data_IF_903727101742
#
_entry.id   IF_903727101742
#
_cell.length_a   1.000
_cell.length_b   1.000
_cell.length_c   1.000
_cell.angle_alpha   90.00
_cell.angle_beta   90.00
_cell.angle_gamma   90.00
#
_symmetry.space_group_name_H-M   'P 1'
#
loop_
_entity.id
_entity.type
_entity.pdbx_description
1 polymer ?
#
# COMPACT_ATOMS: atom_id res chain seq x y z
N UNK A 1 15.13 62.42 -46.41
CA UNK A 1 14.30 62.34 -45.41
C UNK A 1 14.03 61.01 -44.87
N UNK A 2 14.43 59.70 -44.57
CA UNK A 2 13.50 58.02 -44.42
C UNK A 2 13.83 57.93 -43.17
N UNK A 3 13.04 58.32 -42.14
CA UNK A 3 13.30 57.62 -41.48
C UNK A 3 12.65 55.47 -41.10
N UNK A 4 13.66 55.20 -40.96
CA UNK A 4 13.48 53.65 -40.72
C UNK A 4 13.38 53.54 -39.27
N UNK A 5 12.23 52.67 -39.09
CA UNK A 5 11.27 52.19 -37.77
C UNK A 5 12.15 50.55 -37.87
N UNK A 6 13.01 50.36 -36.76
CA UNK A 6 12.74 48.85 -36.43
C UNK A 6 12.26 48.57 -35.84
N UNK A 7 11.43 47.61 -36.08
CA UNK A 7 10.76 46.65 -34.80
C UNK A 7 11.22 45.53 -34.95
N UNK A 8 11.51 46.00 -33.57
CA UNK A 8 12.27 44.53 -32.43
C UNK A 8 10.88 43.92 -32.35
N UNK A 9 10.96 42.72 -32.69
CA UNK A 9 10.29 41.46 -32.00
C UNK A 9 10.72 40.54 -31.09
N UNK A 10 10.27 40.96 -30.02
CA UNK A 10 11.25 40.00 -28.59
C UNK A 10 9.76 38.89 -28.55
N UNK A 11 10.93 38.09 -29.14
CA UNK A 11 10.48 36.32 -29.01
C UNK A 11 10.44 35.64 -27.32
N UNK A 12 9.73 35.87 -26.41
CA UNK A 12 9.58 35.52 -25.30
C UNK A 12 9.39 34.20 -25.80
N UNK A 13 10.33 33.05 -25.41
CA UNK A 13 10.13 31.56 -25.39
C UNK A 13 10.04 31.45 -23.91
N UNK A 14 8.65 30.55 -24.36
CA UNK A 14 7.95 30.52 -23.00
C UNK A 14 8.16 28.92 -22.58
N UNK A 15 9.80 28.34 -22.18
CA UNK A 15 9.93 27.34 -21.86
C UNK A 15 9.03 26.55 -20.81
N UNK A 16 8.31 25.58 -21.43
CA UNK A 16 7.79 24.51 -20.48
C UNK A 16 8.21 23.61 -19.79
N UNK A 17 8.57 24.20 -18.62
CA UNK A 17 9.61 23.18 -17.31
C UNK A 17 8.67 22.14 -17.49
N UNK A 18 8.25 21.00 -18.08
CA UNK A 18 7.33 19.54 -17.91
C UNK A 18 7.90 19.45 -16.26
N UNK A 19 7.32 19.84 -15.23
CA UNK A 19 7.95 18.68 -14.09
C UNK A 19 7.39 17.27 -14.18
N UNK A 20 8.27 16.46 -14.51
CA UNK A 20 7.93 14.71 -14.69
C UNK A 20 7.86 14.65 -12.97
N UNK A 21 6.42 14.53 -12.37
CA UNK A 21 5.97 14.11 -11.31
C UNK A 21 6.04 12.65 -11.62
N UNK A 22 8.04 11.79 -10.89
CA UNK A 22 7.40 10.80 -10.93
C UNK A 22 6.92 10.01 -9.51
N UNK A 23 5.46 9.23 -10.78
CA UNK A 23 5.21 8.57 -10.21
C UNK A 23 5.16 6.83 -9.81
N UNK A 24 4.70 7.09 -8.88
CA UNK A 24 4.93 5.79 -7.91
C UNK A 24 4.98 4.34 -9.28
N UNK A 25 5.71 3.17 -9.29
CA UNK A 25 5.75 2.17 -10.29
C UNK A 25 4.74 1.68 -9.94
N UNK A 26 3.58 1.15 -10.92
CA UNK A 26 2.81 0.22 -10.73
C UNK A 26 2.79 -1.03 -10.88
N UNK A 27 2.25 -2.15 -10.45
CA UNK A 27 3.21 -3.46 -10.38
C UNK A 27 1.93 -4.70 -9.51
N UNK A 28 2.01 -5.78 -9.96
CA UNK A 28 1.87 -7.10 -9.38
C UNK A 28 2.61 -7.67 -8.91
N UNK A 29 2.34 -8.64 -7.66
CA UNK A 29 3.53 -9.53 -6.77
C UNK A 29 2.79 -10.97 -6.21
N UNK A 30 3.33 -11.32 -5.87
CA UNK A 30 2.78 -13.13 -4.90
C UNK A 30 3.91 -12.68 -3.80
N UNK A 31 2.88 -11.99 -3.02
CA UNK A 31 3.16 -12.25 -1.26
C UNK A 31 3.08 -13.10 -0.80
N UNK A 32 4.12 -14.13 0.25
CA UNK A 32 4.34 -14.70 1.11
C UNK A 32 4.31 -14.59 2.32
N UNK A 33 3.36 -14.12 3.14
CA UNK A 33 3.34 -13.95 4.64
C UNK A 33 3.78 -15.17 5.13
N UNK A 34 4.16 -15.00 6.67
CA UNK A 34 4.80 -16.15 7.13
C UNK A 34 4.11 -15.42 9.00
N UNK A 35 3.56 -16.24 9.44
CA UNK A 35 3.04 -15.61 10.80
C UNK A 35 4.21 -16.30 12.06
N UNK A 36 3.74 -15.96 13.22
CA UNK A 36 4.42 -16.25 14.05
C UNK A 36 4.67 -17.62 14.63
N UNK A 37 3.19 -18.65 14.39
CA UNK A 37 3.26 -19.98 14.25
C UNK A 37 3.76 -20.56 13.74
N UNK A 38 4.49 -20.05 12.49
CA UNK A 38 5.05 -20.78 11.20
C UNK A 38 4.35 -20.86 10.40
N UNK A 39 3.04 -20.97 10.36
CA UNK A 39 1.89 -20.87 9.24
C UNK A 39 2.14 -19.91 7.95
N UNK A 40 2.16 -20.35 7.02
CA UNK A 40 2.10 -19.48 5.51
C UNK A 40 0.83 -19.50 5.03
N UNK A 41 0.55 -18.09 4.50
CA UNK A 41 -0.63 -17.61 3.57
C UNK A 41 0.57 -16.66 2.56
N UNK A 42 -0.50 -17.41 1.41
CA UNK A 42 -0.10 -16.85 -0.23
C UNK A 42 -1.18 -15.89 -0.79
N UNK A 43 -0.76 -14.45 -0.90
CA UNK A 43 -1.80 -13.95 -1.68
C UNK A 43 -1.36 -13.33 -2.79
N UNK A 44 -2.14 -12.56 -3.93
CA UNK A 44 -1.72 -12.42 -5.13
C UNK A 44 -1.87 -10.28 -4.29
N UNK A 45 -0.43 -9.67 -5.01
CA UNK A 45 -0.81 -8.23 -4.70
C UNK A 45 -1.24 -7.09 -6.21
N UNK A 46 -1.41 -6.44 -6.10
CA UNK A 46 -1.88 -5.25 -7.53
C UNK A 46 -1.64 -3.72 -6.46
N UNK A 47 -0.56 -3.00 -7.36
CA UNK A 47 -0.38 -1.82 -6.79
C UNK A 47 -0.85 -0.75 -7.93
N UNK A 48 -1.85 0.21 -8.00
CA UNK A 48 -1.72 0.95 -8.80
C UNK A 48 -2.03 2.19 -8.61
N UNK A 49 -1.93 3.45 -8.32
CA UNK A 49 -2.21 5.01 -8.38
C UNK A 49 -2.47 5.39 -6.89
N UNK A 50 -1.74 5.25 -5.43
CA UNK A 50 -2.61 5.21 -4.41
C UNK A 50 -3.42 3.68 -4.19
N UNK A 51 -3.74 2.96 -4.93
CA UNK A 51 -4.32 1.83 -4.17
C UNK A 51 -3.87 0.83 -4.42
N UNK A 52 -4.23 -0.38 -3.16
CA UNK A 52 -3.79 -1.69 -3.23
C UNK A 52 -4.52 -2.81 -3.15
N UNK A 53 -4.40 -3.79 -3.81
CA UNK A 53 -5.37 -5.09 -3.78
C UNK A 53 -4.84 -6.02 -3.29
N UNK A 54 -4.90 -6.98 -2.08
CA UNK A 54 -4.85 -8.23 -1.71
C UNK A 54 -5.56 -9.48 -2.18
N UNK A 55 -5.16 -10.20 -2.91
CA UNK A 55 -6.53 -11.68 -2.85
C UNK A 55 -5.40 -12.74 -2.51
N UNK A 56 -6.64 -12.89 -1.61
CA UNK A 56 -5.68 -14.12 -0.40
C UNK A 56 -6.61 -15.70 -1.26
N UNK A 57 -5.51 -16.48 -1.14
CA UNK A 57 -6.16 -17.58 -2.10
C UNK A 57 -5.74 -18.60 -0.63
N UNK A 58 -6.96 -19.10 -0.40
CA UNK A 58 -7.19 -19.72 0.53
C UNK A 58 -7.01 -21.72 -0.14
N UNK A 59 -5.19 -21.71 0.49
CA UNK A 59 -5.14 -23.00 -0.10
C UNK A 59 -5.91 -24.29 0.00
N UNK A 60 -6.59 -24.52 1.11
CA UNK A 60 -7.95 -25.21 1.42
C UNK A 60 -9.19 -25.02 0.57
N UNK A 61 -9.57 -23.85 0.17
CA UNK A 61 -10.65 -23.80 -0.78
C UNK A 61 -10.42 -22.65 -1.88
N UNK A 62 -9.78 -23.11 -3.29
CA UNK A 62 -9.64 -21.60 -3.90
C UNK A 62 -10.45 -21.11 -4.35
N UNK A 63 -12.09 -21.60 -3.91
CA UNK A 63 -13.17 -21.10 -4.44
C UNK A 63 -13.49 -19.86 -3.34
N UNK A 64 -12.86 -19.53 -2.02
CA UNK A 64 -13.04 -18.87 -0.81
C UNK A 64 -12.17 -17.58 -1.38
N UNK A 65 -11.96 -17.16 -2.31
CA UNK A 65 -11.00 -16.05 -2.74
C UNK A 65 -11.52 -14.49 -2.15
N UNK A 66 -11.20 -13.75 -1.15
CA UNK A 66 -11.60 -13.26 -0.51
C UNK A 66 -10.42 -11.48 -0.87
N UNK A 67 -10.88 -10.61 -1.40
CA UNK A 67 -9.83 -9.51 -1.67
C UNK A 67 -9.98 -8.61 -1.08
N UNK A 68 -9.00 -7.76 -0.16
CA UNK A 68 -9.09 -6.60 0.18
C UNK A 68 -8.17 -5.63 -0.70
N UNK A 69 -9.16 -4.43 -0.35
CA UNK A 69 -9.13 -3.60 -1.44
C UNK A 69 -8.56 -1.80 -0.55
N UNK A 70 -7.19 -1.53 -0.57
CA UNK A 70 -7.09 0.44 0.33
C UNK A 70 -6.91 1.01 -1.07
N UNK A 71 -7.55 2.10 -0.55
CA UNK A 71 -7.47 3.58 -1.09
C UNK A 71 -6.04 4.02 -0.01
N UNK A 72 -5.05 4.25 -0.47
CA UNK A 72 -4.07 4.78 0.43
C UNK A 72 -4.25 6.54 0.44
N UNK A 73 -4.84 6.92 -1.00
CA UNK A 73 -4.72 8.52 -0.46
C UNK A 73 -5.75 8.78 0.20
N UNK A 74 -6.90 8.16 0.35
CA UNK A 74 -8.75 8.21 1.05
C UNK A 74 -8.60 7.72 2.37
N UNK A 75 -7.72 6.96 2.19
CA UNK A 75 -7.66 5.91 3.44
C UNK A 75 -8.89 5.41 3.66
N UNK A 76 -9.37 4.67 2.92
CA UNK A 76 -10.42 3.49 2.86
C UNK A 76 -10.00 2.43 2.78
N UNK A 77 -11.16 1.45 2.92
CA UNK A 77 -10.72 0.03 2.54
C UNK A 77 -11.58 -0.89 2.41
N UNK A 78 -11.65 -1.82 1.69
CA UNK A 78 -13.32 -2.51 1.19
C UNK A 78 -12.29 -4.06 1.78
N UNK A 79 -13.44 -4.99 1.70
CA UNK A 79 -13.06 -6.47 2.08
C UNK A 79 -14.12 -7.02 0.94
N UNK A 80 -13.89 -7.59 0.14
CA UNK A 80 -15.14 -8.33 -1.14
C UNK A 80 -14.89 -9.66 -0.31
N UNK A 81 -16.46 -10.45 -0.52
CA UNK A 81 -16.83 -11.79 -0.32
C UNK A 81 -17.37 -12.28 -1.67
N UNK A 82 -16.56 -12.43 -2.47
CA UNK A 82 -16.99 -12.91 -3.74
C UNK A 82 -18.01 -14.03 -3.79
N UNK A 83 -18.31 -14.68 -2.63
CA UNK A 83 -19.21 -16.28 -2.72
C UNK A 83 -20.41 -15.58 -2.20
N UNK A 84 -20.39 -14.57 -1.41
CA UNK A 84 -21.80 -13.90 -0.94
C UNK A 84 -22.43 -13.04 -1.68
N UNK A 85 -21.61 -12.51 -2.90
CA UNK A 85 -21.54 -11.24 -3.87
C UNK A 85 -21.94 -10.00 -2.87
N UNK A 86 -20.92 -9.91 -1.96
CA UNK A 86 -21.05 -8.59 -1.06
C UNK A 86 -20.23 -8.01 -0.51
N UNK A 87 -19.88 -7.05 -0.03
CA UNK A 87 -19.02 -6.21 0.35
C UNK A 87 -19.13 -5.48 1.41
N UNK A 88 -17.74 -5.30 2.44
CA UNK A 88 -18.02 -4.41 3.59
C UNK A 88 -16.97 -3.52 3.35
N UNK A 89 -17.39 -2.44 3.70
CA UNK A 89 -16.32 -1.40 3.91
C UNK A 89 -15.67 -1.36 5.18
N UNK A 90 -14.60 -1.13 5.79
CA UNK A 90 -13.82 -1.15 7.35
C UNK A 90 -13.73 0.05 7.57
N UNK A 91 -14.02 0.34 8.97
CA UNK A 91 -13.68 1.55 9.32
C UNK A 91 -12.55 1.91 9.46
N UNK A 92 -12.33 3.89 8.94
CA UNK A 92 -10.79 3.92 8.37
C UNK A 92 -10.55 4.01 9.76
N UNK A 93 -10.54 4.14 10.88
CA UNK A 93 -9.98 4.36 12.02
C UNK A 93 -8.78 3.24 12.57
N UNK A 94 -9.40 1.72 12.16
CA UNK A 94 -8.91 0.57 12.54
C UNK A 94 -7.71 0.36 12.12
N UNK A 95 -7.60 0.83 10.64
CA UNK A 95 -6.21 0.48 9.63
C UNK A 95 -5.88 1.58 9.77
N UNK A 96 -6.09 2.66 10.29
CA UNK A 96 -5.29 4.35 9.74
C UNK A 96 -4.19 4.09 11.48
N UNK A 97 -5.26 3.40 13.03
CA UNK A 97 -3.99 3.17 14.01
C UNK A 97 -3.95 2.13 13.64
N UNK A 98 -3.67 0.84 13.13
CA UNK A 98 -2.52 0.19 13.12
C UNK A 98 -1.63 0.76 12.29
N UNK A 99 -1.90 1.73 11.43
CA UNK A 99 0.09 2.36 10.47
C UNK A 99 -0.39 1.35 8.80
N UNK A 100 -0.94 0.88 9.01
CA UNK A 100 -1.03 0.44 7.73
C UNK A 100 -1.10 1.00 6.48
N UNK A 101 -1.60 2.23 6.56
CA UNK A 101 -1.72 3.24 5.13
C UNK A 101 -0.30 3.76 4.94
N UNK A 102 0.06 4.25 5.96
CA UNK A 102 1.53 4.52 6.39
C UNK A 102 2.53 3.83 5.76
N UNK A 103 2.30 2.73 6.30
CA UNK A 103 3.26 1.91 6.37
C UNK A 103 3.50 0.95 4.61
N UNK A 104 2.47 1.35 3.10
CA UNK A 104 2.72 0.84 2.40
C UNK A 104 2.72 2.23 1.29
N UNK A 105 2.61 3.49 1.77
CA UNK A 105 2.48 4.77 1.12
C UNK A 105 4.04 4.82 1.61
N UNK A 106 5.19 4.83 1.01
CA UNK A 106 6.41 4.98 1.19
C UNK A 106 6.72 6.85 0.34
N UNK A 107 6.73 7.60 0.80
CA UNK A 107 7.11 8.65 0.03
C UNK A 107 8.70 8.99 -0.56
N UNK A 108 9.56 9.10 0.38
CA UNK A 108 11.23 9.25 0.03
C UNK A 108 11.63 7.53 0.31
N UNK A 109 11.96 6.91 -0.04
CA UNK A 109 12.81 5.70 0.45
C UNK A 109 14.23 5.95 1.35
N UNK A 110 14.52 7.73 1.12
CA UNK A 110 15.79 7.94 2.07
C UNK A 110 15.61 8.18 3.36
N UNK A 111 14.07 9.21 3.90
CA UNK A 111 13.61 9.49 4.55
C UNK A 111 12.62 8.47 5.71
N UNK A 112 12.73 6.91 4.67
CA UNK A 112 10.97 5.97 5.78
C UNK A 112 11.40 6.14 7.20
N UNK A 113 12.49 6.75 8.01
CA UNK A 113 12.20 6.72 9.40
C UNK A 113 11.00 7.62 9.79
N UNK A 114 11.24 8.84 8.94
CA UNK A 114 10.72 9.91 9.60
C UNK A 114 8.96 9.23 8.96
N UNK A 115 8.72 8.74 8.05
CA UNK A 115 7.51 8.36 7.94
C UNK A 115 7.01 7.12 9.14
N UNK A 116 7.67 6.48 9.07
CA UNK A 116 7.57 5.36 10.12
C UNK A 116 7.10 5.81 11.47
N UNK A 117 8.38 6.83 12.45
CA UNK A 117 7.64 7.82 13.18
C UNK A 117 6.53 8.11 13.70
N UNK A 118 5.82 8.38 12.13
CA UNK A 118 4.24 8.64 12.40
C UNK A 118 3.28 7.77 12.22
N UNK A 119 3.65 6.94 12.41
CA UNK A 119 2.33 5.79 12.57
C UNK A 119 2.43 5.54 14.69
N UNK A 120 0.64 5.24 14.63
CA UNK A 120 0.86 5.00 15.91
C UNK A 120 1.80 3.57 16.91
N UNK A 121 2.30 3.88 17.58
CA UNK A 121 3.31 2.74 18.39
C UNK A 121 4.73 2.62 18.20
N UNK A 122 4.86 3.53 16.96
CA UNK A 122 6.33 3.63 16.15
C UNK A 122 6.73 4.90 16.88
N UNK A 123 6.11 5.96 17.43
CA UNK A 123 6.66 7.32 17.67
C UNK A 123 7.62 7.15 18.48
N UNK A 124 7.70 6.59 19.47
CA UNK A 124 8.96 6.54 20.29
C UNK A 124 10.23 5.82 20.45
N UNK A 125 9.76 4.82 19.30
CA UNK A 125 10.82 3.24 19.09
C UNK A 125 12.11 4.06 18.39
N UNK A 126 12.93 3.30 17.75
CA UNK A 126 14.19 3.54 17.21
C UNK A 126 14.05 3.44 15.85
N UNK A 127 14.69 3.83 14.76
CA UNK A 127 14.72 3.59 13.28
C UNK A 127 16.15 4.16 12.68
N UNK A 128 16.71 3.41 12.27
CA UNK A 128 18.05 3.77 10.88
C UNK A 128 17.91 3.21 9.79
N UNK A 129 18.46 3.50 8.96
CA UNK A 129 18.97 3.01 7.83
C UNK A 129 20.10 1.79 8.06
N UNK A 130 20.02 0.79 7.75
CA UNK A 130 21.42 -0.32 7.89
C UNK A 130 22.29 -0.08 6.50
N UNK A 131 21.58 -0.19 4.75
CA UNK A 131 22.31 -0.12 4.20
C UNK A 131 21.10 -0.51 2.78
N UNK A 132 22.10 -1.11 1.98
CA UNK A 132 21.47 -1.77 0.57
C UNK A 132 21.69 -3.36 0.26
N UNK A 133 20.66 -3.46 0.18
CA UNK A 133 20.76 -5.35 0.30
C UNK A 133 19.69 -5.79 -1.08
N UNK A 134 19.73 -7.24 -1.29
CA UNK A 134 19.29 -7.36 -2.68
C UNK A 134 18.15 -8.18 -2.15
N UNK A 135 16.92 -8.22 -2.14
CA UNK A 135 15.77 -8.82 -1.90
C UNK A 135 15.34 -9.34 -3.33
N UNK A 136 15.26 -10.88 -4.03
CA UNK A 136 14.84 -11.48 -4.78
C UNK A 136 15.36 -10.94 -5.64
N UNK A 137 16.35 -10.89 -6.70
CA UNK A 137 17.03 -9.85 -7.54
C UNK A 137 16.97 -8.19 -7.43
N UNK A 138 15.92 -7.68 -6.45
CA UNK A 138 16.01 -6.30 -6.84
C UNK A 138 16.57 -5.77 -5.53
N UNK A 139 17.36 -4.50 -5.77
CA UNK A 139 18.09 -3.55 -4.91
C UNK A 139 16.85 -3.02 -4.23
N UNK A 140 17.46 -3.22 -2.65
CA UNK A 140 16.52 -2.53 -1.78
C UNK A 140 17.17 -1.79 -0.56
N UNK A 141 16.81 -0.81 0.06
CA UNK A 141 17.43 0.06 0.93
C UNK A 141 16.66 -1.02 2.35
N UNK A 142 17.30 -1.26 3.48
CA UNK A 142 17.11 -2.17 4.69
C UNK A 142 17.53 -0.94 5.65
N UNK A 143 15.70 -1.07 6.12
CA UNK A 143 15.57 -0.01 7.36
C UNK A 143 15.30 -1.08 9.09
N UNK A 144 15.99 -0.77 9.81
CA UNK A 144 15.72 -1.68 11.34
C UNK A 144 15.43 -0.58 12.38
N UNK A 145 14.43 -1.10 13.54
CA UNK A 145 14.12 0.26 14.11
C UNK A 145 13.31 -0.68 15.29
N UNK A 146 12.54 0.06 16.38
CA UNK A 146 11.54 -0.52 17.42
C UNK A 146 10.66 0.00 17.15
N UNK A 147 9.66 -0.89 18.23
CA UNK A 147 8.18 -0.01 18.29
C UNK A 147 8.16 0.58 19.97
N UNK A 148 7.24 1.36 20.43
CA UNK A 148 7.16 1.55 21.56
C UNK A 148 7.36 0.92 22.85
N UNK A 149 6.79 -0.32 22.23
CA UNK A 149 7.01 -1.50 22.93
C UNK A 149 8.47 -2.51 23.12
N UNK A 150 9.37 -1.47 22.05
CA UNK A 150 10.90 -2.28 22.29
C UNK A 150 10.88 -3.68 21.35
N UNK A 151 9.78 -3.86 20.68
CA UNK A 151 9.88 -4.89 19.84
C UNK A 151 10.56 -4.63 18.50
N UNK A 152 11.77 -5.40 17.73
CA UNK A 152 12.36 -4.89 17.01
C UNK A 152 11.57 -5.26 15.49
N UNK A 153 11.86 -4.58 14.52
CA UNK A 153 11.70 -4.87 12.82
C UNK A 153 12.41 -4.44 11.83
N UNK A 154 12.21 -4.85 10.85
CA UNK A 154 12.87 -4.68 9.29
C UNK A 154 11.96 -4.47 8.61
N UNK A 155 12.45 -3.87 7.69
CA UNK A 155 11.89 -3.75 6.46
C UNK A 155 12.68 -3.30 5.11
N UNK A 156 12.00 -3.53 3.80
CA UNK A 156 13.31 -3.76 2.88
C UNK A 156 12.01 -2.66 1.71
N UNK A 157 12.66 -1.40 1.72
CA UNK A 157 12.45 -0.77 0.51
C UNK A 157 12.88 -0.67 -0.86
N UNK A 158 11.98 -0.92 -1.95
CA UNK A 158 12.36 -0.99 -3.21
C UNK A 158 12.59 0.41 -3.54
N UNK A 159 13.34 1.18 -3.64
CA UNK A 159 13.62 2.55 -4.15
C UNK A 159 12.73 2.85 -5.79
N UNK A 160 12.64 1.67 -6.73
CA UNK A 160 12.12 2.12 -8.31
C UNK A 160 10.68 2.23 -7.81
N UNK A 161 10.14 1.03 -6.96
CA UNK A 161 8.80 0.63 -6.63
C UNK A 161 8.32 1.67 -5.58
N UNK A 162 8.89 2.19 -4.64
CA UNK A 162 8.60 3.02 -3.66
C UNK A 162 8.23 2.47 -2.83
N UNK A 163 8.10 0.87 -2.76
CA UNK A 163 7.18 0.27 -1.72
C UNK A 163 8.03 -1.01 -0.84
N UNK A 164 7.51 -1.17 0.41
CA UNK A 164 8.26 -2.13 1.04
C UNK A 164 7.45 -3.61 0.61
N UNK A 165 9.09 -4.24 0.09
CA UNK A 165 8.86 -5.43 -0.60
C UNK A 165 9.75 -6.78 0.36
N UNK A 166 9.62 -6.44 1.41
CA UNK A 166 9.97 -7.66 2.74
C UNK A 166 10.02 -6.72 3.99
N UNK A 167 9.25 -7.74 5.03
CA UNK A 167 9.17 -6.89 6.41
C UNK A 167 9.43 -8.21 7.29
N UNK A 168 10.12 -7.76 8.54
CA UNK A 168 10.11 -8.85 9.83
C UNK A 168 9.81 -8.22 10.54
N UNK A 169 9.16 -8.90 11.77
CA UNK A 169 9.17 -8.30 12.89
C UNK A 169 8.50 -9.44 13.85
N UNK A 170 8.30 -9.10 15.02
CA UNK A 170 7.53 -10.02 15.63
C UNK A 170 6.46 -11.06 15.82
N UNK A 171 5.84 -10.80 14.95
CA UNK A 171 4.03 -11.41 14.66
C UNK A 171 4.33 -11.88 13.22
N UNK A 172 5.37 -12.17 12.92
CA UNK A 172 5.85 -12.73 11.07
C UNK A 172 6.66 -11.95 10.17
N UNK A 173 6.45 -12.09 9.33
CA UNK A 173 7.40 -11.75 8.33
C UNK A 173 6.32 -11.97 6.97
N UNK A 174 6.94 -10.72 5.81
CA UNK A 174 5.97 -10.77 4.43
C UNK A 174 7.14 -10.71 3.53
N UNK A 175 7.27 -11.33 2.29
CA UNK A 175 8.08 -10.90 1.17
C UNK A 175 7.66 -11.32 0.33
N UNK A 176 7.32 -10.44 -0.90
CA UNK A 176 6.97 -10.35 -2.07
C UNK A 176 7.71 -10.99 -2.94
N UNK A 177 7.35 -11.75 -4.02
CA UNK A 177 7.82 -12.30 -5.26
C UNK A 177 7.25 -12.39 -6.68
N UNK A 178 8.30 -12.91 -7.71
CA UNK A 178 7.49 -12.10 -8.52
C UNK A 178 7.05 -11.31 -9.07
N UNK A 179 7.44 -10.21 -9.10
CA UNK A 179 6.93 -8.46 -9.13
C UNK A 179 7.02 -8.14 -10.26
N UNK A 180 6.04 -7.88 -10.98
CA UNK A 180 5.64 -7.94 -12.63
C UNK A 180 5.35 -6.42 -12.60
N UNK A 181 5.97 -5.64 -12.67
CA UNK A 181 6.29 -3.75 -13.28
C UNK A 181 5.02 -3.98 -14.63
N UNK A 182 4.70 -2.93 -14.33
CA UNK A 182 3.48 -2.45 -15.56
C UNK A 182 2.05 -1.92 -14.70
N UNK A 183 1.31 -1.22 -15.76
CA UNK A 183 -0.38 -0.95 -15.30
C UNK A 183 -1.05 -2.11 -15.24
N UNK A 184 -1.72 -1.79 -14.06
CA UNK A 184 -3.06 -2.37 -13.47
C UNK A 184 -4.60 -2.22 -13.84
N UNK A 185 -5.16 -2.92 -14.37
CA UNK A 185 -6.62 -2.41 -14.70
C UNK A 185 -7.37 -1.97 -13.48
N UNK A 186 -7.77 -0.85 -13.70
CA UNK A 186 -8.92 -0.33 -13.08
C UNK A 186 -10.08 -0.94 -11.63
N UNK A 187 -10.66 -1.75 -12.64
CA UNK A 187 -11.75 -2.73 -12.53
C UNK A 187 -10.92 -3.60 -11.17
N UNK A 188 -9.66 -3.96 -11.15
CA UNK A 188 -9.22 -4.72 -9.63
C UNK A 188 -9.65 -4.19 -8.37
N UNK A 189 -9.36 -2.32 -8.47
CA UNK A 189 -9.88 -1.36 -7.23
C UNK A 189 -10.79 -1.03 -7.35
N UNK A 190 -11.94 -2.00 -7.59
CA UNK A 190 -13.45 -1.60 -7.76
C UNK A 190 -14.40 -2.55 -7.15
N UNK A 191 -15.24 -2.34 -6.62
CA UNK A 191 -16.80 -3.50 -6.42
C UNK A 191 -17.01 -3.43 -7.07
N UNK A 192 -16.84 -5.52 -7.89
CA UNK A 192 -17.74 -5.69 -8.84
C UNK A 192 -19.02 -5.29 -9.05
N UNK A 193 -19.73 -5.41 -10.65
CA UNK A 193 -20.85 -4.85 -10.19
C UNK A 193 -22.05 -6.33 -9.46
N UNK A 194 -23.05 -6.52 -9.51
CA UNK A 194 -24.03 -7.06 -8.53
C UNK A 194 -23.75 -7.41 -7.17
N UNK A 195 -22.05 -7.19 -6.69
CA UNK A 195 -22.27 -6.89 -5.25
C UNK A 195 -22.94 -5.58 -4.41
N UNK A 196 -23.63 -6.52 -3.43
CA UNK A 196 -24.15 -5.73 -2.04
C UNK A 196 -23.42 -5.47 -1.00
N UNK A 197 -23.81 -4.14 -0.48
CA UNK A 197 -23.21 -3.26 1.08
C UNK A 197 -23.46 -4.21 1.97
N UNK A 198 -22.69 -4.75 2.72
CA UNK A 198 -23.03 -5.67 3.92
C UNK A 198 -23.41 -4.10 5.07
N UNK A 199 -24.35 -4.02 5.53
CA UNK A 199 -24.97 -3.36 7.00
C UNK A 199 -24.37 -3.80 8.26
N UNK A 200 -23.26 -3.68 8.37
CA UNK A 200 -22.65 -4.16 9.76
C UNK A 200 -23.55 -3.69 10.76
N UNK A 201 -23.92 -1.71 10.61
CA UNK A 201 -24.65 -1.37 12.06
C UNK A 201 -25.81 -2.29 12.00
N UNK A 202 -26.64 -2.64 11.00
CA UNK A 202 -28.07 -2.97 11.77
C UNK A 202 -28.03 -4.22 11.93
N UNK A 203 -26.82 -5.16 11.64
CA UNK A 203 -26.84 -6.65 11.82
C UNK A 203 -26.17 -6.31 13.38
N UNK A 204 -25.13 -5.39 14.04
CA UNK A 204 -25.19 -4.96 15.59
C UNK A 204 -26.36 -5.30 16.24
N UNK A 205 -27.36 -4.05 16.06
CA UNK A 205 -28.32 -3.87 16.31
C UNK A 205 -29.71 -4.83 16.36
N UNK A 206 -29.51 -5.38 15.47
CA UNK A 206 -30.30 -7.05 15.66
C UNK A 206 -29.72 -8.14 16.64
N UNK A 207 -28.44 -8.07 17.19
CA UNK A 207 -28.05 -8.84 17.92
C UNK A 207 -28.49 -8.68 18.86
N UNK A 208 -28.06 -7.00 19.39
CA UNK A 208 -28.15 -6.70 20.89
C UNK A 208 -29.70 -6.75 21.27
N UNK A 209 -30.95 -6.62 20.07
CA UNK A 209 -32.23 -6.80 20.57
C UNK A 209 -32.86 -8.23 20.80
N UNK A 210 -31.61 -9.37 20.40
CA UNK A 210 -32.35 -10.66 20.22
C UNK A 210 -32.18 -11.01 22.27
N UNK A 211 -30.90 -10.27 22.43
CA UNK A 211 -30.31 -10.53 23.92
C UNK A 211 -31.25 -9.75 25.21
N UNK A 212 -32.22 -9.31 24.86
CA UNK A 212 -33.07 -8.65 25.86
C UNK A 212 -34.78 -9.97 25.55
#
# INVERSE_FOLDING_TARGET
MFRLIARLFFFCALTLVATFTLAQTEFSADLVDTHKQGSQTQSKVYFAKDKLRFESQDQRDPKQMGAFIMNLATQTSIVLMPQQHMYMEMPTTSMAERGMYSFFRTGDVESACSDWQKIKHYQHGTCHKVGNETVNGRSTVKYEGTNDTGDASQVWLDPKLRFPVKWQGKDGSGEMRNIQEGSQPASLFEVPAGYTKMDMGGMMQQRMNQQH
#
